data_IF_740591362629
#
_entry.id   IF_740591362629
#
_cell.length_a   1.000
_cell.length_b   1.000
_cell.length_c   1.000
_cell.angle_alpha   90.00
_cell.angle_beta   90.00
_cell.angle_gamma   90.00
#
_symmetry.space_group_name_H-M   'P 1'
#
loop_
_entity.id
_entity.type
_entity.pdbx_description
1 polymer ?
#
# COMPACT_ATOMS: atom_id res chain seq x y z
N UNK A 1 9.05 5.66 7.40
CA UNK A 1 9.31 4.39 7.94
C UNK A 1 8.49 2.96 7.67
N UNK A 2 6.98 3.54 8.07
CA UNK A 2 6.12 2.36 7.66
C UNK A 2 6.18 1.59 6.27
N UNK A 3 6.38 2.33 4.91
CA UNK A 3 6.54 1.50 3.82
C UNK A 3 7.65 0.92 3.47
N UNK A 4 9.02 0.81 4.23
CA UNK A 4 10.24 0.75 4.39
C UNK A 4 10.06 -0.87 4.91
N UNK A 5 9.99 -0.57 6.77
CA UNK A 5 9.63 -1.27 7.28
C UNK A 5 8.59 -2.28 6.80
N UNK A 6 7.33 -2.16 5.72
CA UNK A 6 6.71 -2.96 5.45
C UNK A 6 6.92 -3.48 3.96
N UNK A 7 8.16 -3.23 3.35
CA UNK A 7 8.93 -4.09 2.39
C UNK A 7 8.01 -3.18 0.74
N UNK A 8 7.81 -2.35 1.24
CA UNK A 8 6.92 -1.54 0.07
C UNK A 8 8.09 -0.49 -1.11
N UNK A 9 9.20 -0.15 0.04
CA UNK A 9 10.48 0.65 -0.30
C UNK A 9 11.93 0.08 0.05
N UNK A 10 12.66 0.11 -0.52
CA UNK A 10 13.97 -0.25 -0.72
C UNK A 10 14.59 1.17 -0.04
N UNK A 11 15.84 1.07 0.50
CA UNK A 11 16.65 2.22 0.70
C UNK A 11 18.07 1.91 1.97
N UNK A 12 18.79 2.37 2.00
CA UNK A 12 20.19 2.01 2.57
C UNK A 12 19.45 2.84 3.59
N UNK A 13 19.61 2.33 5.31
CA UNK A 13 20.07 2.59 6.60
C UNK A 13 21.23 3.42 6.48
N UNK A 14 20.78 4.59 6.79
CA UNK A 14 21.82 5.54 7.08
C UNK A 14 22.15 6.17 8.25
N UNK A 15 21.45 5.03 9.46
CA UNK A 15 21.27 5.94 11.09
C UNK A 15 22.27 5.59 12.25
N UNK A 16 22.95 6.26 13.38
CA UNK A 16 22.87 7.48 13.62
C UNK A 16 23.48 8.59 14.16
N UNK A 17 24.19 9.53 12.99
CA UNK A 17 24.74 11.03 13.38
C UNK A 17 23.44 11.70 14.09
N UNK A 18 22.00 11.85 13.04
CA UNK A 18 20.81 12.49 13.39
C UNK A 18 19.64 11.79 13.67
N UNK A 19 19.96 10.11 13.81
CA UNK A 19 18.31 9.90 14.09
C UNK A 19 18.28 8.72 12.97
N UNK A 20 17.01 8.56 12.72
CA UNK A 20 16.66 7.44 11.74
C UNK A 20 16.59 7.92 10.83
N UNK A 21 17.44 7.55 9.97
CA UNK A 21 17.63 8.03 7.74
C UNK A 21 17.81 7.47 7.71
N UNK A 22 17.01 7.14 6.18
CA UNK A 22 17.33 6.20 4.61
C UNK A 22 17.44 7.08 3.28
N UNK A 23 18.24 6.74 2.84
CA UNK A 23 19.36 7.08 1.63
C UNK A 23 18.36 6.54 0.58
N UNK A 24 18.39 7.11 -0.57
CA UNK A 24 17.71 6.73 -1.96
C UNK A 24 16.73 5.91 -1.75
N UNK A 25 15.69 6.37 -1.91
CA UNK A 25 14.39 5.39 -1.27
C UNK A 25 13.91 5.07 -2.78
N UNK A 26 14.33 3.42 -3.06
CA UNK A 26 13.00 3.20 -4.16
C UNK A 26 12.41 2.46 -3.79
N UNK A 27 10.82 2.24 -4.57
CA UNK A 27 9.79 1.55 -4.59
C UNK A 27 10.33 -0.19 -5.40
N UNK A 28 9.80 -0.45 -4.55
CA UNK A 28 9.65 -2.20 -4.91
C UNK A 28 8.76 -2.64 -5.72
N UNK A 29 8.64 -3.45 -7.01
CA UNK A 29 7.48 -3.68 -7.38
C UNK A 29 6.44 -4.04 -6.43
N UNK A 30 5.90 -4.76 -5.62
CA UNK A 30 4.78 -4.88 -4.67
C UNK A 30 4.64 -2.98 -4.21
N UNK A 31 5.49 -2.37 -3.75
CA UNK A 31 5.05 -1.12 -3.32
C UNK A 31 4.44 0.01 -4.64
N UNK A 32 5.07 -0.43 -6.11
CA UNK A 32 4.57 0.12 -7.34
C UNK A 32 3.04 -0.33 -7.50
N UNK A 33 3.05 -1.57 -7.42
CA UNK A 33 1.44 -1.96 -7.51
C UNK A 33 0.30 -1.77 -6.54
N UNK A 34 0.66 -1.61 -5.20
CA UNK A 34 0.25 -0.89 -3.94
C UNK A 34 -0.27 0.58 -4.34
N UNK A 35 0.69 1.05 -5.41
CA UNK A 35 0.51 2.58 -5.40
C UNK A 35 -0.54 2.86 -6.49
N UNK A 36 -0.29 2.15 -7.38
CA UNK A 36 -1.58 2.09 -8.70
C UNK A 36 -2.77 1.09 -8.53
N UNK A 37 -3.02 0.53 -7.41
CA UNK A 37 -4.10 0.38 -7.05
C UNK A 37 -4.31 1.40 -6.28
N UNK A 38 -3.99 1.85 -5.48
CA UNK A 38 -4.31 3.21 -4.76
C UNK A 38 -4.66 4.72 -5.69
N UNK A 39 -3.73 4.96 -6.88
CA UNK A 39 -4.15 5.82 -7.56
C UNK A 39 -5.07 5.61 -8.73
N UNK A 40 -5.50 4.64 -8.70
CA UNK A 40 -7.25 4.38 -9.34
C UNK A 40 -7.91 4.50 -8.33
N UNK A 41 -8.90 5.64 -8.66
CA UNK A 41 -10.39 6.07 -8.49
C UNK A 41 -11.19 4.72 -8.04
N UNK A 42 -11.57 3.67 -9.15
CA UNK A 42 -12.80 3.46 -8.97
C UNK A 42 -12.30 2.05 -7.67
N UNK A 43 -10.91 1.56 -8.04
CA UNK A 43 -10.16 0.53 -6.69
C UNK A 43 -10.39 1.10 -5.35
N UNK A 44 -10.22 2.72 -5.38
CA UNK A 44 -10.11 3.40 -3.86
C UNK A 44 -11.26 3.13 -3.42
N UNK A 45 -12.60 3.64 -4.33
CA UNK A 45 -13.39 3.95 -4.18
C UNK A 45 -14.13 2.80 -3.43
N UNK A 46 -13.83 1.39 -4.30
CA UNK A 46 -13.84 0.20 -3.58
C UNK A 46 -13.27 -0.02 -2.34
N UNK A 47 -12.19 0.10 -1.84
CA UNK A 47 -11.49 0.13 -0.49
C UNK A 47 -12.30 0.65 0.20
N UNK A 48 -12.67 2.23 0.26
CA UNK A 48 -13.13 2.46 1.18
C UNK A 48 -15.10 2.24 1.29
N UNK A 49 -16.06 1.53 0.22
CA UNK A 49 -17.09 1.07 0.75
C UNK A 49 -16.56 -0.34 1.41
N UNK A 50 -16.21 -0.97 0.78
CA UNK A 50 -15.85 -2.34 1.84
C UNK A 50 -15.27 -2.25 3.44
N UNK A 51 -14.74 -0.97 2.97
CA UNK A 51 -13.68 -0.91 4.84
C UNK A 51 -15.04 -0.08 5.43
N UNK A 52 -15.60 0.52 4.85
CA UNK A 52 -17.14 0.96 5.95
C UNK A 52 -18.06 -0.58 5.86
N UNK A 53 -18.45 -1.13 5.15
CA UNK A 53 -19.28 -2.10 5.28
C UNK A 53 -18.84 -3.05 6.23
N UNK A 54 -17.86 -3.03 5.92
CA UNK A 54 -16.94 -4.08 7.62
C UNK A 54 -16.59 -3.59 8.58
N UNK A 55 -17.23 -1.83 8.66
CA UNK A 55 -16.82 -1.35 9.91
C UNK A 55 -15.28 -1.38 10.18
N UNK A 56 -14.34 -1.27 9.61
CA UNK A 56 -12.81 -1.58 9.77
C UNK A 56 -12.50 0.08 9.45
N UNK A 57 -11.77 0.66 10.55
CA UNK A 57 -11.18 1.45 9.94
C UNK A 57 -9.89 2.06 9.22
N UNK A 58 -10.30 2.57 8.07
CA UNK A 58 -9.00 2.95 7.56
C UNK A 58 -7.85 3.28 7.77
N UNK A 59 -7.08 2.04 8.44
CA UNK A 59 -5.74 1.78 9.03
C UNK A 59 -4.55 1.68 7.68
N UNK A 60 -3.32 2.05 7.86
CA UNK A 60 -2.75 1.65 6.90
C UNK A 60 -3.21 -0.14 6.29
N UNK A 61 -2.35 -0.84 7.55
CA UNK A 61 -2.77 -2.66 7.20
C UNK A 61 -4.47 -3.02 6.50
N UNK A 62 -5.49 -2.43 6.67
CA UNK A 62 -6.70 -2.11 5.98
C UNK A 62 -6.75 -1.76 4.52
N UNK A 63 -6.08 -0.63 4.30
CA UNK A 63 -5.82 -0.31 3.12
C UNK A 63 -5.13 -1.80 2.08
N UNK A 64 -4.12 -1.82 2.80
CA UNK A 64 -3.22 -2.89 2.04
C UNK A 64 -3.83 -4.75 1.65
N UNK A 65 -4.52 -4.72 2.96
CA UNK A 65 -5.39 -6.05 2.88
C UNK A 65 -6.87 -5.71 1.81
N UNK A 66 -7.33 -4.74 1.99
CA UNK A 66 -8.30 -4.41 0.91
C UNK A 66 -7.91 -4.07 -0.60
N UNK A 67 -6.56 -3.60 -0.51
CA UNK A 67 -6.31 -3.18 -1.91
C UNK A 67 -5.83 -4.90 -2.80
N UNK A 68 -5.62 -5.49 -2.01
CA UNK A 68 -4.84 -6.75 -2.64
C UNK A 68 -6.37 -7.40 -2.91
N UNK A 69 -7.73 -7.28 -2.43
CA UNK A 69 -8.68 -7.90 -2.64
C UNK A 69 -9.48 -7.20 -3.48
N UNK A 70 -9.42 -5.91 -3.61
CA UNK A 70 -9.58 -4.95 -4.75
C UNK A 70 -9.23 -5.63 -6.05
N UNK A 71 -8.04 -5.46 -6.19
CA UNK A 71 -7.43 -6.23 -7.38
C UNK A 71 -7.37 -6.80 -7.33
N UNK A 72 -7.46 -8.10 -6.94
CA UNK A 72 -8.12 -9.67 -7.45
C UNK A 72 -9.60 -9.52 -7.64
N UNK A 73 -10.74 -8.94 -6.99
CA UNK A 73 -11.95 -8.97 -7.54
C UNK A 73 -12.06 -8.19 -9.27
N UNK A 74 -11.05 -6.98 -9.61
CA UNK A 74 -10.90 -6.65 -10.77
C UNK A 74 -10.73 -7.39 -11.93
N UNK A 75 -9.61 -8.02 -11.90
CA UNK A 75 -8.88 -9.44 -12.60
C UNK A 75 -10.04 -10.24 -12.44
N UNK A 76 -10.73 -10.86 -11.50
CA UNK A 76 -11.50 -12.19 -11.86
C UNK A 76 -13.00 -11.40 -12.61
N UNK A 77 -13.10 -10.27 -13.08
CA UNK A 77 -14.09 -9.36 -14.07
C UNK A 77 -13.48 -9.47 -15.07
N UNK A 78 -12.69 -10.10 -15.67
CA UNK A 78 -11.92 -9.21 -16.55
C UNK A 78 -11.57 -11.09 -17.65
N UNK A 79 -12.45 -12.19 -16.89
CA UNK A 79 -11.91 -13.59 -17.58
C UNK A 79 -13.47 -13.91 -17.47
#
# INVERSE_FOLDING_TARGET
MLLWTAGFIEAIDAGPMTGPAILSPELTWQGHDLLDTLRSRPMWERIKTTAKEKGLQLTFDAVKGLGQSAFDYVMKQSS
#
